data_IF_720751084648
#
_entry.id   IF_720751084648
#
_cell.length_a   1.000
_cell.length_b   1.000
_cell.length_c   1.000
_cell.angle_alpha   90.00
_cell.angle_beta   90.00
_cell.angle_gamma   90.00
#
_symmetry.space_group_name_H-M   'P 1'
#
loop_
_entity.id
_entity.type
_entity.pdbx_description
1 polymer ?
#
# COMPACT_ATOMS: atom_id res chain seq x y z
N UNK A 1 33.45 -10.57 -7.06
CA UNK A 1 34.28 -10.67 -8.24
C UNK A 1 34.09 -10.77 -9.34
N UNK A 2 33.44 -11.05 -10.38
CA UNK A 2 33.68 -11.73 -11.74
C UNK A 2 34.44 -10.71 -13.08
N UNK A 3 35.27 -10.07 -13.13
CA UNK A 3 35.54 -9.41 -14.34
C UNK A 3 35.54 -9.73 -15.12
N UNK A 4 34.93 -8.66 -16.10
CA UNK A 4 34.79 -9.12 -17.93
C UNK A 4 35.80 -8.40 -18.58
N UNK A 5 36.35 -8.87 -19.13
CA UNK A 5 37.90 -8.89 -19.94
C UNK A 5 36.90 -7.56 -20.84
N UNK A 6 37.87 -6.12 -21.10
CA UNK A 6 37.70 -5.75 -22.18
C UNK A 6 38.82 -6.47 -23.52
N UNK A 7 38.10 -6.55 -25.01
CA UNK A 7 38.95 -7.19 -25.94
C UNK A 7 39.20 -5.92 -26.90
N UNK A 8 39.53 -5.10 -27.06
CA UNK A 8 40.52 -4.12 -27.99
C UNK A 8 41.19 -4.52 -28.93
N UNK A 9 40.99 -4.75 -30.59
CA UNK A 9 41.54 -4.56 -31.66
C UNK A 9 41.22 -4.15 -32.67
N UNK A 10 41.93 -3.16 -33.07
CA UNK A 10 42.07 -2.77 -34.52
C UNK A 10 41.05 -2.30 -35.76
N UNK A 11 40.89 -0.93 -35.81
CA UNK A 11 41.45 -0.18 -36.98
C UNK A 11 40.82 -0.93 -38.69
N UNK A 12 39.59 -0.68 -38.64
CA UNK A 12 39.39 -0.98 -40.54
C UNK A 12 38.45 0.52 -41.01
N UNK A 13 39.53 1.09 -41.41
CA UNK A 13 39.13 2.42 -42.03
C UNK A 13 38.80 1.88 -43.39
N UNK A 14 36.89 2.54 -43.60
CA UNK A 14 36.21 1.69 -45.14
C UNK A 14 35.61 3.52 -44.77
N UNK A 15 35.57 3.49 -46.01
CA UNK A 15 35.62 4.71 -47.02
C UNK A 15 34.00 4.93 -46.74
N UNK A 16 33.76 6.37 -46.56
CA UNK A 16 32.23 7.13 -46.91
C UNK A 16 31.79 6.66 -47.64
N UNK A 17 30.94 6.11 -48.49
CA UNK A 17 29.89 6.26 -49.17
C UNK A 17 28.44 6.96 -48.27
N UNK A 18 28.26 8.16 -48.48
CA UNK A 18 27.61 9.46 -48.47
C UNK A 18 26.27 9.09 -49.18
N UNK A 19 25.44 7.85 -48.82
CA UNK A 19 24.39 7.97 -49.14
C UNK A 19 23.33 8.46 -47.75
N UNK A 20 22.89 9.62 -47.93
CA UNK A 20 22.18 10.59 -47.23
C UNK A 20 20.72 10.03 -47.13
N UNK A 21 20.49 9.06 -46.50
CA UNK A 21 19.42 8.48 -46.40
C UNK A 21 18.81 9.67 -45.11
N UNK A 22 17.50 10.03 -45.61
CA UNK A 22 17.10 10.78 -45.17
C UNK A 22 16.14 10.04 -43.88
N UNK A 23 16.44 9.69 -43.09
CA UNK A 23 16.29 8.93 -41.79
C UNK A 23 15.23 10.40 -41.05
N UNK A 24 14.00 10.08 -41.69
CA UNK A 24 12.80 10.57 -41.05
C UNK A 24 13.01 9.91 -39.62
N UNK A 25 12.46 10.83 -38.67
CA UNK A 25 12.86 10.80 -37.26
C UNK A 25 11.39 9.63 -37.23
N UNK A 26 11.54 8.56 -36.86
CA UNK A 26 10.36 7.42 -36.52
C UNK A 26 10.02 8.31 -35.81
N UNK A 27 8.37 8.72 -35.60
CA UNK A 27 7.51 9.43 -34.43
C UNK A 27 7.52 8.23 -33.11
N UNK A 28 8.55 8.99 -32.42
CA UNK A 28 8.48 7.73 -31.68
C UNK A 28 7.24 7.28 -30.45
N UNK A 29 6.14 7.37 -31.20
CA UNK A 29 4.91 7.21 -30.19
C UNK A 29 5.35 6.59 -28.41
N UNK A 30 4.59 7.95 -27.74
CA UNK A 30 5.08 7.63 -26.34
C UNK A 30 4.44 6.29 -26.00
N UNK A 31 5.03 4.73 -25.58
CA UNK A 31 4.07 3.85 -25.36
C UNK A 31 3.26 4.03 -23.76
N UNK A 32 2.20 3.57 -24.33
CA UNK A 32 0.72 4.20 -23.11
C UNK A 32 1.39 3.38 -21.61
N UNK A 33 1.07 4.84 -20.92
CA UNK A 33 1.46 4.18 -19.62
C UNK A 33 -0.04 4.40 -18.83
N UNK A 34 -0.76 2.85 -17.74
CA UNK A 34 -1.58 2.63 -17.14
C UNK A 34 -1.71 2.40 -15.90
N UNK A 35 -2.30 2.80 -15.23
CA UNK A 35 -2.13 3.21 -14.03
C UNK A 35 -3.52 2.56 -12.95
N UNK A 36 -3.37 2.01 -11.80
CA UNK A 36 -5.02 1.62 -11.13
C UNK A 36 -3.91 1.43 -9.90
N UNK A 37 -5.17 1.80 -8.94
CA UNK A 37 -4.68 2.33 -7.14
C UNK A 37 -5.50 1.24 -6.59
N UNK A 38 -4.92 0.18 -5.71
CA UNK A 38 -5.64 -0.72 -5.10
C UNK A 38 -5.82 -0.08 -3.37
N UNK A 39 -7.14 -0.09 -3.04
CA UNK A 39 -7.45 0.30 -1.93
C UNK A 39 -8.06 -1.44 -0.84
N UNK A 40 -7.93 -1.22 0.43
CA UNK A 40 -8.63 -2.14 0.93
C UNK A 40 -9.50 -1.45 1.81
N UNK A 41 -10.92 -2.46 2.32
CA UNK A 41 -12.12 -1.63 3.15
C UNK A 41 -11.81 -1.91 4.80
N UNK A 42 -11.66 -1.76 5.71
CA UNK A 42 -11.63 -2.26 7.07
C UNK A 42 -13.08 -1.69 7.93
N UNK A 43 -13.71 -2.37 9.26
CA UNK A 43 -14.36 -1.56 9.49
C UNK A 43 -13.76 -2.14 11.35
N UNK A 44 -13.76 -0.85 11.75
CA UNK A 44 -12.74 -1.02 13.64
C UNK A 44 -14.10 -2.27 14.05
N UNK A 45 -13.03 -2.99 15.05
CA UNK A 45 -14.34 -3.86 16.23
C UNK A 45 -14.84 -2.32 17.29
N UNK A 46 -16.13 -2.05 17.17
CA UNK A 46 -16.68 -1.52 18.59
C UNK A 46 -16.66 -1.78 19.78
N UNK A 47 -15.34 -1.26 20.37
CA UNK A 47 -15.17 -1.66 22.15
C UNK A 47 -16.06 -1.41 22.67
N UNK A 48 -17.33 -2.02 22.76
CA UNK A 48 -18.05 -2.11 23.66
C UNK A 48 -17.58 -2.23 25.14
N UNK A 49 -16.66 -0.83 24.97
CA UNK A 49 -16.05 -1.30 26.71
C UNK A 49 -16.96 -1.06 27.98
N UNK A 50 -17.06 -2.22 28.49
CA UNK A 50 -17.76 -2.53 29.57
C UNK A 50 -16.84 -1.42 30.69
N UNK A 51 -17.62 -0.77 30.70
CA UNK A 51 -17.05 0.88 31.71
C UNK A 51 -17.82 0.30 33.03
N UNK A 52 -16.39 -0.49 33.56
CA UNK A 52 -16.96 -0.79 34.80
C UNK A 52 -16.37 0.38 35.85
N UNK A 53 -17.32 1.31 36.11
CA UNK A 53 -17.20 2.18 37.06
C UNK A 53 -18.75 1.89 37.69
N UNK A 54 -18.66 1.69 39.02
CA UNK A 54 -19.72 2.20 39.75
C UNK A 54 -20.01 3.54 40.06
N UNK A 55 -19.95 4.66 38.78
CA UNK A 55 -20.86 5.22 38.77
C UNK A 55 -22.75 5.15 38.60
N UNK A 56 -22.86 5.79 39.59
CA UNK A 56 -24.60 6.09 39.56
C UNK A 56 -24.66 6.86 38.48
N UNK A 57 -24.95 6.72 37.04
CA UNK A 57 -24.91 7.11 35.97
C UNK A 57 -26.96 7.75 36.10
N UNK A 58 -27.56 8.67 35.68
CA UNK A 58 -28.24 9.37 35.50
C UNK A 58 -29.88 8.46 34.01
N UNK A 59 -30.89 8.14 34.46
CA UNK A 59 -31.62 7.06 33.64
C UNK A 59 -31.70 7.85 32.45
N UNK A 60 -31.13 8.29 31.31
CA UNK A 60 -30.70 8.43 30.07
C UNK A 60 -31.67 7.96 28.51
N UNK A 61 -32.96 7.74 28.74
CA UNK A 61 -33.63 7.24 27.71
C UNK A 61 -33.17 7.61 26.34
N UNK A 62 -32.19 6.95 25.59
CA UNK A 62 -32.13 7.74 24.59
C UNK A 62 -32.34 6.21 23.41
N UNK A 63 -33.05 6.75 22.63
CA UNK A 63 -33.30 5.95 20.81
C UNK A 63 -32.13 4.32 20.59
N UNK A 64 -32.82 3.78 19.68
CA UNK A 64 -31.85 2.80 19.23
C UNK A 64 -31.40 3.78 18.29
N UNK A 65 -30.71 4.21 17.93
CA UNK A 65 -29.70 4.70 17.33
C UNK A 65 -28.52 3.62 16.19
N UNK A 66 -29.51 2.75 15.40
CA UNK A 66 -28.37 1.42 14.75
C UNK A 66 -27.24 2.62 14.04
N UNK A 67 -26.05 1.62 15.04
CA UNK A 67 -24.72 2.35 15.37
C UNK A 67 -23.95 1.67 13.92
N UNK A 68 -24.52 2.14 12.88
CA UNK A 68 -23.57 1.80 11.61
C UNK A 68 -22.19 1.88 11.93
N UNK A 69 -21.18 0.49 12.05
CA UNK A 69 -19.80 0.92 12.30
C UNK A 69 -19.14 1.25 10.62
N UNK A 70 -18.67 2.89 10.53
CA UNK A 70 -17.76 3.41 9.81
C UNK A 70 -17.11 2.78 8.94
N UNK A 71 -17.31 2.11 7.77
CA UNK A 71 -16.30 1.51 6.59
C UNK A 71 -15.27 2.43 5.94
N UNK A 72 -13.60 2.34 6.84
CA UNK A 72 -12.91 2.77 6.29
C UNK A 72 -11.66 2.54 5.19
N UNK A 73 -11.61 3.45 4.19
CA UNK A 73 -10.83 2.91 2.76
C UNK A 73 -9.73 3.62 3.08
N UNK A 74 -8.96 2.68 2.92
CA UNK A 74 -7.21 2.41 2.78
C UNK A 74 -6.84 2.23 1.76
N UNK A 75 -5.56 3.66 1.05
CA UNK A 75 -5.02 2.71 -0.29
C UNK A 75 -3.69 2.33 -0.04
N UNK A 76 -3.44 1.03 -0.68
CA UNK A 76 -2.58 0.40 -0.61
C UNK A 76 -1.59 0.47 -1.58
N UNK A 77 -1.53 0.50 -2.78
CA UNK A 77 -0.97 1.03 -3.49
C UNK A 77 -0.96 1.29 -4.57
N UNK A 78 -0.33 1.74 -5.89
CA UNK A 78 -0.39 2.25 -7.44
C UNK A 78 0.58 1.34 -7.98
N UNK A 79 -0.09 1.00 -8.75
CA UNK A 79 0.39 0.25 -9.87
C UNK A 79 0.44 0.77 -10.81
N UNK A 80 1.63 0.99 -11.72
CA UNK A 80 1.84 1.43 -13.00
C UNK A 80 2.58 0.04 -14.13
N UNK A 81 1.86 0.59 -15.16
CA UNK A 81 2.77 -0.84 -16.51
C UNK A 81 2.87 0.27 -17.65
N UNK A 82 4.10 0.00 -18.50
CA UNK A 82 3.69 0.60 -20.13
C UNK A 82 3.95 -0.49 -19.90
N UNK A 83 3.29 -0.35 -21.47
CA UNK A 83 3.14 -1.18 -23.11
C UNK A 83 3.53 -1.00 -24.51
N UNK A 84 3.70 -2.02 -25.09
CA UNK A 84 3.81 -1.44 -26.38
C UNK A 84 2.98 -0.47 -27.18
N UNK A 85 1.04 -1.16 -26.67
CA UNK A 85 -0.18 -0.27 -26.85
C UNK A 85 -0.97 -0.41 -25.30
N UNK A 86 -2.02 0.32 -25.49
CA UNK A 86 -2.75 0.57 -24.67
C UNK A 86 -3.23 -1.02 -23.96
N UNK A 87 -3.83 -1.76 -25.02
CA UNK A 87 -4.61 -3.16 -24.83
C UNK A 87 -3.55 -4.22 -24.27
N UNK A 88 -2.54 -4.11 -24.64
CA UNK A 88 -1.26 -4.59 -24.23
C UNK A 88 -0.94 -4.24 -22.39
N UNK A 89 -0.81 -2.73 -22.44
CA UNK A 89 -0.79 -2.37 -20.69
C UNK A 89 -1.86 -2.95 -19.97
N UNK A 90 -2.69 -2.64 -20.68
CA UNK A 90 -4.24 -3.42 -19.89
C UNK A 90 -4.31 -4.55 -19.53
N UNK A 91 -3.93 -5.55 -20.48
CA UNK A 91 -3.90 -7.21 -19.71
C UNK A 91 -2.87 -7.43 -19.05
N UNK A 92 -1.62 -6.58 -19.41
CA UNK A 92 -0.69 -6.77 -18.13
C UNK A 92 -1.00 -6.29 -17.29
N UNK A 93 -1.41 -5.08 -16.74
CA UNK A 93 -2.26 -4.53 -15.53
C UNK A 93 -3.03 -5.53 -14.78
N UNK A 94 -3.94 -5.59 -15.30
CA UNK A 94 -4.86 -6.69 -14.98
C UNK A 94 -4.85 -7.69 -14.20
N UNK A 95 -3.21 -8.21 -15.16
CA UNK A 95 -2.96 -9.63 -14.13
C UNK A 95 -2.24 -9.72 -12.88
N UNK A 96 -1.83 -8.43 -13.06
CA UNK A 96 -1.26 -7.84 -11.83
C UNK A 96 -1.94 -7.37 -10.36
N UNK A 97 -3.41 -6.76 -11.27
CA UNK A 97 -4.06 -6.25 -10.29
C UNK A 97 -4.63 -7.55 -9.16
N UNK A 98 -4.97 -8.50 -9.72
CA UNK A 98 -5.64 -9.87 -8.87
C UNK A 98 -4.50 -10.11 -8.17
N UNK A 99 -3.12 -10.24 -8.56
CA UNK A 99 -1.59 -10.42 -7.39
C UNK A 99 -2.14 -9.70 -6.42
N UNK A 100 -2.01 -8.57 -6.88
CA UNK A 100 -1.91 -6.92 -5.92
C UNK A 100 -3.03 -7.02 -4.77
N UNK A 101 -4.34 -7.53 -5.32
CA UNK A 101 -5.60 -7.38 -4.19
C UNK A 101 -5.55 -8.42 -3.07
N UNK A 102 -4.91 -9.64 -3.64
CA UNK A 102 -4.56 -10.91 -3.00
C UNK A 102 -3.51 -10.44 -1.31
N UNK A 103 -2.37 -9.95 -2.33
CA UNK A 103 -1.66 -9.03 -1.15
C UNK A 103 -2.15 -7.97 -0.04
N UNK A 104 -3.25 -7.21 -0.44
CA UNK A 104 -3.48 -6.05 0.13
C UNK A 104 -4.48 -6.25 1.01
N UNK A 105 -5.54 -7.89 0.45
CA UNK A 105 -6.31 -8.36 1.27
C UNK A 105 -5.51 -8.93 2.65
N UNK A 106 -4.38 -9.56 2.73
CA UNK A 106 -3.59 -10.38 3.71
C UNK A 106 -3.18 -9.38 4.22
N UNK A 107 -2.54 -8.42 3.82
CA UNK A 107 -1.71 -7.13 4.85
C UNK A 107 -2.85 -6.71 5.55
N UNK A 108 -4.17 -6.40 5.09
CA UNK A 108 -5.02 -5.87 6.03
C UNK A 108 -5.27 -6.34 7.14
N UNK A 109 -5.67 -8.14 6.89
CA UNK A 109 -5.89 -9.04 7.94
C UNK A 109 -5.12 -9.01 9.02
N UNK A 110 -3.61 -8.68 8.51
CA UNK A 110 -2.19 -8.95 9.49
C UNK A 110 -2.30 -7.76 10.16
N UNK A 111 -2.80 -6.51 9.81
CA UNK A 111 -2.45 -5.31 10.29
C UNK A 111 -4.26 -5.30 11.16
N UNK A 112 -5.04 -5.46 11.20
CA UNK A 112 -6.03 -5.52 12.09
C UNK A 112 -6.83 -6.11 12.38
N UNK A 113 -6.90 -7.24 12.11
CA UNK A 113 -7.45 -8.81 12.54
C UNK A 113 -6.16 -9.64 13.63
N UNK A 114 -5.28 -9.09 13.85
CA UNK A 114 -4.02 -9.89 13.76
C UNK A 114 -3.38 -9.06 15.45
N UNK A 115 -4.79 -8.84 16.73
CA UNK A 115 -4.34 -8.08 18.04
C UNK A 115 -3.24 -8.85 18.32
N UNK A 116 -2.71 -9.80 18.77
CA UNK A 116 -1.84 -10.49 19.45
C UNK A 116 -0.36 -9.99 18.55
N UNK A 117 -0.26 -9.54 16.81
CA UNK A 117 0.98 -9.36 16.42
C UNK A 117 1.12 -7.94 16.57
N UNK A 118 -0.56 -6.94 16.66
CA UNK A 118 -0.46 -6.01 16.89
C UNK A 118 0.84 -5.35 18.32
N UNK A 119 0.25 -6.26 19.40
CA UNK A 119 0.74 -6.33 20.74
C UNK A 119 2.42 -6.92 20.58
N UNK A 120 2.44 -8.22 20.05
CA UNK A 120 3.84 -8.50 20.32
C UNK A 120 4.83 -7.57 19.38
N UNK A 121 4.39 -6.41 18.21
CA UNK A 121 5.63 -6.00 17.41
C UNK A 121 5.66 -4.57 17.83
N UNK A 122 4.53 -4.09 19.10
CA UNK A 122 4.92 -2.69 19.32
C UNK A 122 5.59 -2.79 20.82
N UNK A 123 5.80 -4.40 21.46
CA UNK A 123 6.77 -4.57 22.48
C UNK A 123 8.20 -4.81 22.33
N UNK A 124 7.92 -5.39 21.21
CA UNK A 124 9.54 -5.92 20.13
C UNK A 124 10.19 -4.45 19.82
N UNK A 125 9.61 -3.98 19.34
CA UNK A 125 9.96 -2.00 18.74
C UNK A 125 10.14 -1.32 20.06
N UNK A 126 9.45 -0.99 20.93
CA UNK A 126 9.52 -0.41 22.42
C UNK A 126 10.75 -1.25 23.69
N UNK A 127 10.82 -2.52 23.15
CA UNK A 127 11.14 -3.10 24.10
C UNK A 127 12.80 -2.09 24.79
N UNK A 128 13.98 -1.75 23.93
CA UNK A 128 15.03 -1.00 25.27
C UNK A 128 14.35 0.01 25.77
N UNK A 129 12.92 0.99 25.59
CA UNK A 129 12.44 1.91 26.32
C UNK A 129 12.23 1.19 27.59
N UNK A 130 11.12 0.24 27.27
CA UNK A 130 10.63 -0.63 28.54
C UNK A 130 11.25 -1.32 29.69
N UNK A 131 12.67 -1.71 29.32
CA UNK A 131 13.92 -1.82 30.42
C UNK A 131 14.20 -0.63 30.81
N UNK A 132 14.38 0.61 30.22
CA UNK A 132 14.31 2.25 31.21
C UNK A 132 13.53 2.54 31.90
N UNK A 133 11.96 1.97 32.11
CA UNK A 133 11.19 2.23 32.53
C UNK A 133 11.26 2.01 34.13
N UNK A 134 10.76 2.51 34.94
CA UNK A 134 9.89 1.87 36.38
C UNK A 134 9.10 1.35 36.06
N UNK A 135 8.56 0.69 37.23
CA UNK A 135 7.05 -0.63 37.13
C UNK A 135 6.01 0.13 36.82
N UNK A 136 5.90 1.28 37.33
CA UNK A 136 4.42 1.81 37.50
C UNK A 136 4.38 2.23 35.93
N UNK A 137 5.62 3.13 35.33
CA UNK A 137 5.55 3.83 34.24
C UNK A 137 5.15 2.43 32.83
N UNK A 138 5.92 1.72 33.25
CA UNK A 138 5.93 0.29 32.47
C UNK A 138 4.49 0.04 32.23
N UNK A 139 3.81 -0.60 33.47
CA UNK A 139 2.52 -0.64 33.35
C UNK A 139 1.47 0.06 32.81
N UNK A 140 1.73 1.41 32.58
CA UNK A 140 1.04 2.04 31.97
C UNK A 140 1.52 2.46 30.41
N UNK A 141 2.21 1.96 30.06
CA UNK A 141 2.77 1.68 28.51
C UNK A 141 2.13 0.72 27.98
N UNK A 142 2.70 -0.45 28.68
CA UNK A 142 2.07 -1.71 28.35
C UNK A 142 0.05 -1.81 27.91
N UNK A 143 -0.56 -1.05 28.75
CA UNK A 143 -2.12 -0.89 29.07
C UNK A 143 -1.79 0.01 27.96
N UNK A 144 -1.71 1.01 27.71
CA UNK A 144 -1.41 1.90 26.06
C UNK A 144 -1.62 0.92 25.06
N UNK A 145 -0.25 0.81 24.70
CA UNK A 145 0.09 -0.66 23.85
C UNK A 145 -1.36 -1.33 23.52
N UNK A 146 -1.70 -1.98 24.71
CA UNK A 146 -3.16 -2.83 24.38
C UNK A 146 -4.21 -1.42 23.73
N UNK A 147 -4.50 -1.37 24.58
CA UNK A 147 -6.02 0.12 24.22
C UNK A 147 -5.30 0.19 22.41
N UNK A 148 -4.13 0.65 22.28
CA UNK A 148 -4.16 1.05 20.92
C UNK A 148 -4.24 -0.11 19.96
N UNK A 149 -3.82 -0.88 20.27
CA UNK A 149 -3.99 -2.26 19.18
C UNK A 149 -5.24 -3.11 19.31
N UNK A 150 -6.32 -2.07 20.30
CA UNK A 150 -7.33 -3.19 20.57
C UNK A 150 -8.57 -1.62 19.20
N UNK A 151 -7.82 -0.36 19.98
CA UNK A 151 -8.48 0.67 18.59
C UNK A 151 -8.39 0.31 17.08
N UNK A 152 -6.82 -0.45 16.97
CA UNK A 152 -6.48 -0.62 15.79
C UNK A 152 -7.57 -1.95 15.24
N UNK A 153 -7.85 -2.92 16.04
CA UNK A 153 -8.29 -4.27 15.69
C UNK A 153 -9.34 -3.87 15.23
N UNK A 154 -10.18 -4.72 14.35
CA UNK A 154 -11.30 -5.31 13.37
C UNK A 154 -11.41 -5.98 12.35
N UNK A 155 -12.09 -6.14 11.39
CA UNK A 155 -12.28 -6.68 10.49
C UNK A 155 -12.35 -5.90 8.97
N UNK A 156 -11.56 -6.92 8.02
CA UNK A 156 -11.69 -6.55 6.91
C UNK A 156 -12.74 -6.99 6.04
N UNK A 157 -13.52 -5.88 4.70
CA UNK A 157 -14.21 -6.26 4.54
C UNK A 157 -14.24 -6.46 3.33
N UNK A 158 -13.38 -5.71 2.31
CA UNK A 158 -13.00 -6.44 1.13
C UNK A 158 -11.94 -5.47 0.59
N UNK A 159 -11.87 -5.71 -0.69
CA UNK A 159 -10.01 -4.58 -1.46
C UNK A 159 -10.85 -4.50 -2.86
N UNK A 160 -10.91 -3.38 -3.49
CA UNK A 160 -10.98 -3.19 -4.55
C UNK A 160 -9.88 -2.63 -5.38
N UNK A 161 -9.82 -2.52 -6.23
CA UNK A 161 -9.03 -1.87 -7.48
C UNK A 161 -10.13 -0.59 -8.32
N UNK A 162 -9.75 0.47 -8.35
CA UNK A 162 -9.59 1.37 -9.54
C UNK A 162 -9.76 1.16 -10.43
N UNK A 163 -10.58 1.77 -11.32
CA UNK A 163 -10.58 1.76 -12.59
C UNK A 163 -8.89 1.85 -13.37
N UNK A 164 -8.63 1.36 -14.73
CA UNK A 164 -7.15 1.35 -14.57
C UNK A 164 -7.61 2.75 -15.93
N UNK A 165 -6.91 3.92 -15.22
CA UNK A 165 -6.46 4.98 -16.40
C UNK A 165 -4.99 5.12 -17.31
N UNK A 166 -5.34 4.67 -18.64
CA UNK A 166 -4.42 5.16 -19.12
C UNK A 166 -3.44 6.40 -19.82
N UNK A 167 -2.79 6.65 -19.85
CA UNK A 167 -2.44 8.21 -20.34
C UNK A 167 -1.13 7.87 -21.45
N UNK A 168 -0.81 8.49 -22.66
CA UNK A 168 -0.09 8.98 -23.56
C UNK A 168 1.39 9.45 -23.26
N UNK A 169 0.83 9.92 -22.16
CA UNK A 169 2.05 11.29 -21.34
C UNK A 169 3.01 10.43 -20.86
N UNK A 170 4.23 10.85 -22.11
CA UNK A 170 5.37 10.77 -21.30
C UNK A 170 5.82 12.11 -20.05
N UNK A 171 5.05 12.87 -19.86
CA UNK A 171 5.29 13.62 -18.78
C UNK A 171 4.29 13.34 -17.55
N UNK A 172 4.65 12.44 -16.99
CA UNK A 172 4.50 11.76 -15.51
C UNK A 172 4.84 12.96 -14.36
N UNK A 173 4.29 13.93 -14.49
CA UNK A 173 3.27 14.22 -12.84
C UNK A 173 2.72 14.11 -12.39
N UNK A 174 2.81 12.80 -11.89
CA UNK A 174 1.86 12.43 -10.62
C UNK A 174 1.51 12.75 -9.50
N UNK A 175 0.86 13.90 -9.51
CA UNK A 175 0.74 15.37 -8.20
C UNK A 175 0.20 14.00 -7.08
N UNK A 176 1.19 14.05 -6.03
CA UNK A 176 0.77 13.00 -4.83
C UNK A 176 -0.04 13.93 -4.21
N UNK A 177 -1.28 13.37 -3.52
CA UNK A 177 -2.27 14.27 -2.22
C UNK A 177 -1.96 13.08 -1.47
#
# INVERSE_FOLDING_TARGET
MKQCFYRVSSLVISVFCVLSIAFSPLAANAAPVCSSGISYFWVPELTTSPVAGKGKLPASENKEGESQATELKVLYDNVQRKGSSEEVSRGLLSGILEDKKSEALKSCRELHENLSGCISGKFVSMAPVLRQLDFEARKQLEESIALDCKKNSGRCVKVEASEIQCSDDASGESGGG
#
